data_IF_065884743235
#
_entry.id   IF_065884743235
#
_cell.length_a   1.000
_cell.length_b   1.000
_cell.length_c   1.000
_cell.angle_alpha   90.00
_cell.angle_beta   90.00
_cell.angle_gamma   90.00
#
_symmetry.space_group_name_H-M   'P 1'
#
loop_
_entity.id
_entity.type
_entity.pdbx_description
1 polymer ?
#
# COMPACT_ATOMS: atom_id res chain seq x y z
N UNK A 1 9.43 1.50 -1.79
CA UNK A 1 10.81 1.35 -2.54
C UNK A 1 11.65 1.95 -2.68
N UNK A 2 11.53 3.71 -2.26
CA UNK A 2 12.64 4.21 -2.38
C UNK A 2 13.38 3.54 -0.93
N UNK A 3 12.70 3.05 0.22
CA UNK A 3 13.65 2.78 1.13
C UNK A 3 14.21 0.97 1.14
N UNK A 4 13.83 0.65 -0.03
CA UNK A 4 14.33 -0.82 -0.09
C UNK A 4 15.67 -0.59 -1.28
N UNK A 5 15.20 0.45 -2.15
CA UNK A 5 16.67 0.86 -2.70
C UNK A 5 18.13 1.41 -2.52
N UNK A 6 17.29 2.50 -1.13
CA UNK A 6 18.47 3.26 -0.29
C UNK A 6 19.24 2.98 0.51
N UNK A 7 18.24 2.11 1.62
CA UNK A 7 18.98 1.52 2.62
C UNK A 7 18.88 -0.39 2.50
N UNK A 8 18.28 -0.27 1.40
CA UNK A 8 18.44 -2.00 1.19
C UNK A 8 17.05 -3.10 1.73
N UNK A 9 16.96 -4.12 1.33
CA UNK A 9 15.82 -4.87 1.80
C UNK A 9 16.35 -6.43 2.06
N UNK A 10 15.86 -6.68 3.45
CA UNK A 10 16.09 -7.79 4.12
C UNK A 10 15.55 -9.09 2.83
N UNK A 11 16.98 -10.05 2.93
CA UNK A 11 16.34 -10.86 1.62
C UNK A 11 15.84 -12.29 2.65
N UNK A 12 14.78 -11.96 3.10
CA UNK A 12 13.91 -12.91 3.41
C UNK A 12 13.15 -14.38 2.32
N UNK A 13 13.08 -14.95 3.00
CA UNK A 13 12.70 -16.35 2.11
C UNK A 13 11.30 -16.53 1.63
N UNK A 14 10.74 -16.79 0.76
CA UNK A 14 9.60 -17.01 0.15
C UNK A 14 8.56 -17.87 1.21
N UNK A 15 7.37 -17.23 1.72
CA UNK A 15 6.72 -17.94 2.52
C UNK A 15 5.85 -18.66 2.01
N UNK A 16 6.14 -20.07 2.61
CA UNK A 16 5.34 -21.28 2.02
C UNK A 16 3.91 -20.82 1.76
N UNK A 17 3.01 -21.75 1.17
CA UNK A 17 1.47 -21.84 0.90
C UNK A 17 1.46 -22.28 2.49
N UNK A 18 1.42 -23.51 2.85
CA UNK A 18 1.67 -24.30 4.06
C UNK A 18 1.46 -22.83 5.62
N UNK A 19 2.50 -22.03 5.80
CA UNK A 19 2.47 -21.31 6.61
C UNK A 19 1.13 -19.96 6.47
N UNK A 20 1.32 -19.63 5.29
CA UNK A 20 0.31 -19.03 4.21
C UNK A 20 -1.34 -19.48 5.52
N UNK A 21 -1.69 -20.63 4.59
CA UNK A 21 -2.36 -21.51 5.14
C UNK A 21 -3.01 -21.12 6.53
N UNK A 22 -1.43 -21.32 7.66
CA UNK A 22 -1.87 -21.70 9.04
C UNK A 22 -2.53 -20.67 9.38
N UNK A 23 -1.19 -19.11 8.74
CA UNK A 23 -1.69 -18.20 9.53
C UNK A 23 -3.14 -17.41 9.37
N UNK A 24 -3.41 -17.20 8.16
CA UNK A 24 -5.45 -17.28 7.25
C UNK A 24 -6.30 -18.11 8.81
N UNK A 25 -6.14 -19.48 8.67
CA UNK A 25 -6.67 -20.15 9.76
C UNK A 25 -6.58 -19.30 11.30
N UNK A 26 -5.76 -19.44 11.77
CA UNK A 26 -5.19 -18.89 12.48
C UNK A 26 -5.95 -17.44 13.32
N UNK A 27 -6.18 -16.52 12.36
CA UNK A 27 -6.39 -15.57 12.07
C UNK A 27 -7.95 -15.34 12.15
N UNK A 28 -9.01 -16.61 11.18
CA UNK A 28 -10.08 -16.63 11.38
C UNK A 28 -10.68 -17.40 12.74
N UNK A 29 -10.14 -18.20 13.60
CA UNK A 29 -10.13 -19.15 14.57
C UNK A 29 -10.21 -18.05 16.01
N UNK A 30 -8.95 -17.01 15.82
CA UNK A 30 -8.66 -16.65 17.15
C UNK A 30 -8.13 -15.12 17.08
N UNK A 31 -8.72 -14.46 15.86
CA UNK A 31 -8.21 -13.45 15.71
C UNK A 31 -6.85 -13.27 15.64
N UNK A 32 -6.23 -11.79 15.66
CA UNK A 32 -5.38 -11.18 15.73
C UNK A 32 -4.50 -11.42 16.95
N UNK A 33 -5.29 -11.76 18.20
CA UNK A 33 -4.80 -11.52 19.56
C UNK A 33 -3.95 -13.54 19.28
N UNK A 34 -5.07 -14.32 18.73
CA UNK A 34 -3.88 -15.61 18.39
C UNK A 34 -2.71 -15.55 17.85
N UNK A 35 -2.35 -14.67 16.73
CA UNK A 35 -1.09 -14.63 16.30
C UNK A 35 -0.35 -13.63 17.34
N UNK A 36 -0.62 -13.36 18.10
CA UNK A 36 0.12 -12.26 18.57
C UNK A 36 0.63 -13.22 19.94
N UNK A 37 -0.04 -14.32 20.19
CA UNK A 37 0.81 -14.94 21.33
C UNK A 37 1.67 -15.84 21.25
N UNK A 38 2.18 -15.82 19.87
CA UNK A 38 3.13 -17.11 19.02
C UNK A 38 4.41 -15.75 19.23
N UNK A 39 4.16 -14.25 18.92
CA UNK A 39 5.27 -13.81 18.80
C UNK A 39 6.19 -13.30 20.06
N UNK A 40 7.58 -13.28 19.47
CA UNK A 40 8.53 -12.76 20.27
C UNK A 40 7.89 -11.36 20.72
N UNK A 41 8.09 -10.85 22.55
CA UNK A 41 8.44 -9.55 23.04
C UNK A 41 8.90 -8.83 22.34
N UNK A 42 10.38 -8.91 21.96
CA UNK A 42 10.96 -8.09 21.22
C UNK A 42 10.33 -8.15 19.61
N UNK A 43 9.44 -9.00 19.11
CA UNK A 43 8.81 -8.01 17.48
C UNK A 43 7.42 -7.24 17.95
N UNK A 44 6.73 -7.94 19.29
CA UNK A 44 5.65 -7.40 19.75
C UNK A 44 6.31 -5.35 19.95
N UNK A 45 7.01 -5.53 20.32
CA UNK A 45 7.41 -3.76 20.80
C UNK A 45 7.98 -3.28 19.20
N UNK A 46 8.23 -4.07 18.13
CA UNK A 46 8.85 -3.10 16.74
C UNK A 46 8.14 -3.01 15.73
N UNK A 47 6.76 -3.33 16.31
CA UNK A 47 4.87 -3.49 15.35
C UNK A 47 4.33 -3.06 15.22
N UNK A 48 3.50 -2.58 14.46
CA UNK A 48 2.50 -1.81 14.34
C UNK A 48 0.78 -3.29 14.84
N UNK A 49 1.18 -3.59 15.84
CA UNK A 49 0.43 -4.54 16.75
C UNK A 49 -1.59 -4.08 16.15
N UNK A 50 -2.04 -3.20 16.00
CA UNK A 50 -3.20 -2.63 15.39
C UNK A 50 -3.22 -2.82 14.21
N UNK A 51 -2.08 -3.13 13.27
CA UNK A 51 -2.28 -3.75 11.62
C UNK A 51 -1.85 -5.06 11.53
N UNK A 52 -3.26 -5.42 11.23
CA UNK A 52 -3.22 -7.29 10.83
C UNK A 52 -2.32 -7.26 9.77
N UNK A 53 -2.38 -6.54 8.94
CA UNK A 53 -1.27 -7.24 7.74
C UNK A 53 -0.24 -7.50 8.32
N UNK A 54 0.45 -6.21 9.15
CA UNK A 54 1.64 -6.09 10.18
C UNK A 54 2.03 -7.76 10.95
N UNK A 55 1.43 -7.77 11.74
CA UNK A 55 0.98 -9.42 12.75
C UNK A 55 0.71 -10.12 11.76
N UNK A 56 0.36 -10.66 10.83
CA UNK A 56 -0.26 -11.54 9.92
C UNK A 56 1.45 -12.04 9.36
N UNK A 57 1.98 -10.85 8.80
CA UNK A 57 3.58 -10.44 8.14
C UNK A 57 4.61 -11.19 9.08
N UNK A 58 4.56 -10.87 10.34
CA UNK A 58 6.05 -11.05 11.18
C UNK A 58 5.35 -12.60 11.73
N UNK A 59 4.41 -12.85 12.13
CA UNK A 59 4.06 -13.95 12.56
C UNK A 59 4.46 -15.46 11.24
N UNK A 60 4.25 -14.94 10.25
CA UNK A 60 4.18 -16.01 8.74
C UNK A 60 6.11 -15.83 8.38
N UNK A 61 6.89 -14.72 9.10
CA UNK A 61 8.06 -14.90 8.76
C UNK A 61 8.87 -15.83 10.09
N UNK A 62 8.25 -14.99 11.05
CA UNK A 62 9.10 -16.34 12.42
C UNK A 62 8.79 -17.99 12.54
N UNK A 63 7.48 -18.45 11.34
CA UNK A 63 7.19 -19.32 11.63
C UNK A 63 7.75 -20.21 10.54
N UNK A 64 8.05 -19.75 9.51
CA UNK A 64 8.99 -19.85 8.06
C UNK A 64 10.33 -20.37 8.55
N UNK A 65 10.61 -19.18 9.29
CA UNK A 65 12.19 -19.37 9.44
C UNK A 65 12.96 -19.36 10.76
N UNK A 66 11.74 -18.90 11.77
CA UNK A 66 12.70 -19.36 13.16
C UNK A 66 12.90 -18.15 13.92
N UNK A 67 13.57 -16.97 12.71
CA UNK A 67 13.99 -15.70 13.06
C UNK A 67 12.99 -14.92 12.79
N UNK A 68 13.40 -13.48 13.69
CA UNK A 68 11.89 -12.35 14.03
C UNK A 68 12.48 -11.70 12.26
N UNK A 69 11.03 -10.83 12.16
CA UNK A 69 11.25 -9.93 10.73
C UNK A 69 12.33 -8.91 11.22
N UNK A 70 12.18 -8.08 12.68
CA UNK A 70 13.69 -7.28 13.31
C UNK A 70 14.74 -7.77 12.80
N UNK A 71 14.91 -9.43 13.06
CA UNK A 71 16.21 -9.69 13.02
C UNK A 71 16.83 -10.05 11.61
N UNK A 72 15.61 -10.25 10.43
CA UNK A 72 15.73 -10.18 9.55
C UNK A 72 16.25 -8.85 8.63
N UNK A 73 15.32 -7.90 8.97
CA UNK A 73 15.66 -6.47 8.70
C UNK A 73 17.28 -5.82 9.43
N UNK A 74 17.71 -6.19 10.65
CA UNK A 74 19.16 -5.94 10.73
C UNK A 74 20.72 -6.33 10.19
N UNK A 75 20.18 -7.43 9.46
CA UNK A 75 21.44 -8.27 8.68
C UNK A 75 20.81 -8.21 7.48
N UNK A 76 20.09 -6.81 6.81
CA UNK A 76 19.78 -6.46 5.35
C UNK A 76 21.36 -5.57 4.56
N UNK A 77 21.61 -6.27 3.65
CA UNK A 77 22.60 -6.47 2.57
C UNK A 77 22.67 -4.56 2.43
N UNK A 78 23.79 -4.18 1.70
CA UNK A 78 23.49 -3.04 1.74
C UNK A 78 23.00 -2.71 0.72
N UNK A 79 22.23 -1.46 0.49
CA UNK A 79 21.88 -0.46 0.04
C UNK A 79 22.31 -0.97 -2.04
N UNK A 80 21.32 -0.89 -2.70
CA UNK A 80 21.63 -1.21 -4.33
C UNK A 80 22.21 0.49 -4.72
N UNK A 81 21.70 1.21 -4.32
CA UNK A 81 21.79 2.30 -4.49
C UNK A 81 21.44 3.30 -3.27
N UNK A 82 22.82 3.63 -2.87
CA UNK A 82 22.83 4.17 -1.60
C UNK A 82 22.58 5.78 -1.56
N UNK A 83 22.12 6.83 -0.57
CA UNK A 83 21.31 7.63 -0.73
C UNK A 83 22.62 9.18 -1.07
N UNK A 84 23.82 8.87 -0.54
CA UNK A 84 25.38 9.41 -0.80
C UNK A 84 25.72 9.33 -2.35
N UNK A 85 25.42 8.26 -3.08
CA UNK A 85 25.46 8.31 -4.70
C UNK A 85 24.14 8.90 -5.50
N UNK A 86 23.04 9.49 -4.81
CA UNK A 86 22.16 10.01 -5.73
C UNK A 86 21.89 11.57 -5.44
N UNK A 87 21.53 12.19 -6.04
CA UNK A 87 20.39 13.31 -6.18
C UNK A 87 19.04 13.56 -6.17
N UNK A 88 18.62 13.10 -4.87
CA UNK A 88 17.57 12.78 -4.39
C UNK A 88 16.51 14.28 -4.44
N UNK A 89 15.26 13.79 -5.13
CA UNK A 89 14.25 14.85 -5.58
C UNK A 89 12.83 14.74 -5.27
N UNK A 90 12.07 15.48 -4.49
CA UNK A 90 10.84 15.10 -3.95
C UNK A 90 10.03 16.55 -5.16
N UNK A 91 9.27 15.61 -5.92
CA UNK A 91 8.14 16.31 -6.82
C UNK A 91 7.63 16.95 -5.59
N UNK A 92 6.80 18.18 -5.33
CA UNK A 92 5.91 18.72 -4.47
C UNK A 92 4.92 19.55 -4.50
N UNK A 93 4.12 19.16 -6.04
CA UNK A 93 2.61 20.29 -6.11
C UNK A 93 2.10 20.36 -5.29
N UNK A 94 1.31 22.43 -5.90
CA UNK A 94 0.52 22.68 -4.84
C UNK A 94 -0.87 22.13 -5.35
N UNK A 95 -1.45 22.07 -3.78
CA UNK A 95 -2.79 21.24 -3.51
C UNK A 95 -3.40 21.52 -4.36
N UNK A 96 -3.92 22.83 -5.25
CA UNK A 96 -5.01 23.34 -5.84
C UNK A 96 -5.13 22.44 -6.89
N UNK A 97 -3.65 22.56 -7.71
CA UNK A 97 -3.12 21.96 -9.10
C UNK A 97 -3.27 20.57 -9.04
N UNK A 98 -2.73 19.80 -7.66
CA UNK A 98 -3.01 18.45 -7.42
C UNK A 98 -4.18 18.24 -7.18
N UNK A 99 -5.14 18.80 -6.88
CA UNK A 99 -7.02 18.69 -7.22
C UNK A 99 -7.19 18.08 -8.05
N UNK A 100 -6.98 19.56 -9.32
CA UNK A 100 -7.46 19.54 -10.09
C UNK A 100 -6.79 18.21 -11.35
N UNK A 101 -5.68 18.23 -11.36
CA UNK A 101 -5.19 16.77 -12.28
C UNK A 101 -5.75 15.47 -11.61
N UNK A 102 -6.30 15.11 -10.32
CA UNK A 102 -6.42 13.88 -9.85
C UNK A 102 -7.96 13.69 -10.33
N UNK A 103 -9.14 15.08 -10.41
CA UNK A 103 -10.31 15.33 -11.37
C UNK A 103 -10.57 14.51 -12.36
N UNK A 104 -9.96 15.49 -13.37
CA UNK A 104 -9.05 15.50 -14.85
C UNK A 104 -8.65 14.40 -15.50
N UNK A 105 -7.84 13.57 -14.33
CA UNK A 105 -7.41 12.39 -14.94
C UNK A 105 -8.05 11.12 -14.96
N UNK A 106 -9.25 11.22 -13.58
CA UNK A 106 -10.26 10.02 -13.20
C UNK A 106 -11.13 9.71 -14.64
N UNK A 107 -11.79 11.43 -14.94
CA UNK A 107 -12.42 11.59 -16.06
C UNK A 107 -11.83 10.91 -17.31
N UNK A 108 -10.59 11.28 -17.43
CA UNK A 108 -9.70 10.83 -18.87
C UNK A 108 -9.92 8.98 -18.50
N UNK A 109 -9.73 8.46 -17.74
CA UNK A 109 -9.43 6.80 -17.19
C UNK A 109 -10.89 6.49 -18.22
N UNK A 110 -12.00 7.28 -17.46
CA UNK A 110 -13.49 6.62 -17.78
C UNK A 110 -13.64 7.06 -19.30
N UNK A 111 -12.83 7.75 -20.02
CA UNK A 111 -13.10 7.99 -21.38
C UNK A 111 -12.53 6.63 -22.25
N UNK A 112 -11.01 6.96 -21.51
CA UNK A 112 -9.85 5.44 -22.10
C UNK A 112 -10.66 4.13 -22.08
N UNK A 113 -11.97 3.92 -21.43
CA UNK A 113 -12.45 2.19 -20.93
C UNK A 113 -12.57 2.15 -19.59
N UNK A 114 -12.20 2.88 -18.82
CA UNK A 114 -12.33 2.21 -17.42
C UNK A 114 -13.63 1.44 -16.72
N UNK A 115 -14.55 2.20 -17.23
CA UNK A 115 -16.29 2.16 -16.93
C UNK A 115 -16.68 0.38 -17.82
N UNK A 116 -15.86 0.46 -19.04
CA UNK A 116 -15.81 -1.27 -19.68
C UNK A 116 -15.12 -2.34 -19.19
N UNK A 117 -13.62 -2.04 -18.49
CA UNK A 117 -12.72 -2.61 -17.84
C UNK A 117 -13.85 -2.70 -16.09
N UNK A 118 -14.38 -1.93 -15.67
CA UNK A 118 -15.35 -2.41 -14.55
C UNK A 118 -16.25 -3.39 -14.94
N UNK A 119 -16.99 -3.14 -16.23
CA UNK A 119 -18.18 -4.06 -16.44
C UNK A 119 -18.22 -5.12 -16.38
N UNK A 120 -16.45 -5.72 -17.09
CA UNK A 120 -16.01 -7.20 -17.31
C UNK A 120 -15.66 -7.51 -16.16
N UNK A 121 -15.68 -6.96 -14.71
CA UNK A 121 -15.03 -7.56 -13.74
C UNK A 121 -16.21 -7.57 -12.48
N UNK A 122 -17.63 -7.11 -13.32
CA UNK A 122 -18.63 -7.29 -12.39
C UNK A 122 -19.13 -8.37 -12.10
N UNK A 123 -19.20 -9.37 -12.76
CA UNK A 123 -19.53 -10.85 -12.63
C UNK A 123 -18.56 -11.60 -11.89
N UNK A 124 -17.15 -11.29 -11.24
CA UNK A 124 -16.51 -11.79 -10.52
C UNK A 124 -16.05 -10.79 -9.41
N UNK A 125 -16.71 -9.68 -9.10
CA UNK A 125 -16.29 -8.93 -8.49
C UNK A 125 -16.25 -9.59 -6.79
N UNK A 126 -15.43 -9.63 -6.60
CA UNK A 126 -15.10 -9.79 -4.64
C UNK A 126 -14.82 -8.43 -3.82
N UNK A 127 -15.36 -7.95 -2.86
CA UNK A 127 -14.92 -6.88 -2.16
C UNK A 127 -13.66 -7.36 -1.20
N UNK A 128 -13.50 -8.37 -1.36
CA UNK A 128 -12.26 -8.66 -0.46
C UNK A 128 -11.18 -8.82 -1.19
N UNK A 129 -11.04 -9.13 -2.32
CA UNK A 129 -9.76 -9.34 -3.15
C UNK A 129 -8.98 -7.73 -2.98
N UNK A 130 -7.96 -8.04 -3.27
CA UNK A 130 -6.71 -7.15 -3.10
C UNK A 130 -6.70 -6.24 -4.23
N UNK A 131 -7.64 -6.75 -5.88
CA UNK A 131 -7.94 -6.03 -6.73
C UNK A 131 -8.87 -4.43 -6.50
N UNK A 132 -10.07 -4.99 -5.90
CA UNK A 132 -11.35 -3.78 -5.43
C UNK A 132 -10.33 -2.66 -4.23
N UNK A 133 -9.44 -3.20 -3.91
CA UNK A 133 -8.88 -1.95 -3.28
C UNK A 133 -8.31 -0.76 -4.24
N UNK A 134 -8.57 -0.96 -5.56
CA UNK A 134 -7.69 -0.11 -6.30
C UNK A 134 -8.66 1.08 -6.30
N UNK A 135 -7.93 2.04 -6.11
CA UNK A 135 -9.20 3.13 -5.99
C UNK A 135 -9.79 3.82 -7.48
N UNK A 136 -11.16 3.78 -7.71
CA UNK A 136 -11.83 4.07 -8.83
C UNK A 136 -12.83 2.57 -8.88
N UNK A 137 -12.14 1.58 -8.66
CA UNK A 137 -12.77 0.22 -8.68
C UNK A 137 -14.06 0.35 -8.32
N UNK A 138 -13.85 0.51 -6.68
CA UNK A 138 -15.43 0.25 -6.02
C UNK A 138 -16.55 0.95 -6.44
N UNK A 139 -16.11 2.42 -6.79
CA UNK A 139 -16.82 3.33 -7.49
C UNK A 139 -17.44 3.56 -8.54
N UNK A 140 -16.86 2.98 -9.45
CA UNK A 140 -17.50 2.31 -10.87
C UNK A 140 -18.15 1.23 -10.71
N UNK A 141 -17.60 0.34 -9.92
CA UNK A 141 -18.79 -1.23 -9.91
C UNK A 141 -20.05 -0.47 -9.03
N UNK A 142 -20.16 0.42 -8.23
CA UNK A 142 -20.94 0.95 -7.61
C UNK A 142 -22.35 1.57 -8.41
N UNK A 143 -21.46 3.13 -9.25
CA UNK A 143 -22.12 3.17 -10.54
C UNK A 143 -23.08 1.36 -11.08
N UNK A 144 -22.19 1.12 -11.48
CA UNK A 144 -22.64 -0.27 -12.50
C UNK A 144 -23.77 -0.93 -12.04
N UNK A 145 -23.77 -1.04 -10.51
CA UNK A 145 -25.21 -1.24 -9.82
C UNK A 145 -26.37 -0.82 -9.79
N UNK A 146 -26.21 0.71 -9.91
CA UNK A 146 -27.27 1.73 -9.90
C UNK A 146 -27.31 2.50 -8.55
N UNK A 147 -26.50 2.03 -7.82
CA UNK A 147 -25.88 2.62 -6.28
C UNK A 147 -25.41 4.44 -6.39
N UNK A 148 -24.75 4.45 -7.37
CA UNK A 148 -24.23 6.01 -7.38
C UNK A 148 -24.26 6.29 -9.21
N UNK A 149 -24.54 7.77 -8.87
CA UNK A 149 -24.45 8.27 -10.37
C UNK A 149 -23.32 8.57 -10.91
N UNK A 150 -22.79 8.17 -12.43
CA UNK A 150 -21.43 8.59 -12.65
C UNK A 150 -20.65 9.73 -12.07
N UNK A 151 -21.08 11.04 -11.72
CA UNK A 151 -20.83 11.87 -11.25
C UNK A 151 -19.99 11.72 -9.93
N UNK A 152 -21.04 11.21 -9.07
CA UNK A 152 -20.85 11.01 -7.95
C UNK A 152 -18.96 9.66 -7.89
N UNK A 153 -19.66 8.81 -8.84
CA UNK A 153 -18.48 7.66 -8.40
C UNK A 153 -17.00 8.58 -8.63
N UNK A 154 -16.96 9.63 -10.00
CA UNK A 154 -16.04 10.45 -10.15
C UNK A 154 -15.54 11.35 -9.03
N UNK A 155 -16.50 11.91 -8.35
CA UNK A 155 -16.49 12.35 -6.45
C UNK A 155 -15.42 11.35 -5.58
N UNK A 156 -15.92 10.73 -5.80
CA UNK A 156 -15.94 9.69 -4.85
C UNK A 156 -14.32 9.10 -4.70
N UNK A 157 -14.37 8.91 -6.43
CA UNK A 157 -12.64 8.13 -6.53
C UNK A 157 -11.60 9.59 -6.08
N UNK A 158 -12.24 10.97 -6.92
CA UNK A 158 -11.52 11.62 -6.02
C UNK A 158 -11.22 11.84 -5.42
N UNK A 159 -11.82 12.05 -4.21
CA UNK A 159 -11.76 12.20 -2.66
C UNK A 159 -10.79 11.10 -2.22
N UNK A 160 -11.11 9.99 -2.72
CA UNK A 160 -9.98 8.77 -2.26
C UNK A 160 -8.64 9.15 -2.45
N UNK A 161 -8.75 9.08 -3.87
CA UNK A 161 -7.07 9.76 -4.58
C UNK A 161 -6.78 10.82 -3.96
N UNK A 162 -7.23 11.72 -3.37
CA UNK A 162 -7.12 13.40 -2.41
C UNK A 162 -6.63 12.42 -1.02
N UNK A 163 -6.96 11.56 -0.50
CA UNK A 163 -6.57 11.54 0.81
C UNK A 163 -5.25 10.00 0.55
N UNK A 164 -5.31 9.87 -0.37
CA UNK A 164 -4.15 9.01 -0.35
C UNK A 164 -2.86 9.84 -1.02
N UNK A 165 -3.34 10.57 -1.94
CA UNK A 165 -1.63 12.18 -1.88
C UNK A 165 -1.71 12.19 -0.30
N UNK A 166 -2.38 12.53 0.07
CA UNK A 166 -2.38 13.46 1.72
C UNK A 166 -1.26 12.19 2.37
N UNK A 167 -1.95 10.93 2.52
CA UNK A 167 -0.51 9.99 2.96
C UNK A 167 0.72 9.84 2.27
N UNK A 168 0.71 10.19 1.05
CA UNK A 168 1.99 10.02 0.55
C UNK A 168 2.82 11.08 0.90
N UNK A 169 2.28 12.31 0.98
CA UNK A 169 3.16 13.81 1.20
C UNK A 169 3.08 13.45 2.82
N UNK A 170 2.55 13.11 3.52
CA UNK A 170 2.99 12.89 5.08
C UNK A 170 3.93 11.89 4.88
N UNK A 171 4.19 10.76 4.68
CA UNK A 171 5.11 10.21 4.36
C UNK A 171 6.68 10.32 3.52
N UNK A 172 6.36 11.36 2.58
CA UNK A 172 7.65 11.73 1.93
C UNK A 172 8.12 12.73 3.09
N UNK A 173 7.51 13.48 3.76
CA UNK A 173 7.42 14.88 4.79
C UNK A 173 8.71 13.86 5.69
N UNK A 174 8.28 12.77 6.89
CA UNK A 174 8.44 12.24 7.29
C UNK A 174 9.98 11.34 7.27
N UNK A 175 9.69 10.79 6.17
CA UNK A 175 10.67 9.67 5.21
C UNK A 175 11.94 10.27 4.68
N UNK A 176 11.55 11.39 3.72
CA UNK A 176 12.21 11.95 2.74
C UNK A 176 12.82 13.51 3.22
N UNK A 177 13.26 13.93 4.08
CA UNK A 177 13.65 14.83 4.77
C UNK A 177 15.17 15.59 4.10
N UNK A 178 15.97 14.66 3.56
CA UNK A 178 17.35 15.40 3.25
C UNK A 178 16.95 15.29 2.01
N UNK A 179 15.47 15.20 0.97
CA UNK A 179 15.73 15.29 -0.71
C UNK A 179 15.29 16.34 -0.74
N UNK A 180 15.73 16.98 -2.09
CA UNK A 180 15.66 18.11 -2.39
C UNK A 180 14.47 18.78 -2.73
N UNK A 181 13.36 19.36 -2.35
CA UNK A 181 11.92 19.77 -2.99
C UNK A 181 12.03 20.70 -4.02
N UNK A 182 11.23 19.92 -5.40
CA UNK A 182 11.31 21.08 -6.56
C UNK A 182 9.55 20.57 -6.68
N UNK A 183 9.20 22.06 -6.37
CA UNK A 183 7.76 22.62 -6.95
C UNK A 183 7.09 22.44 -8.44
N UNK A 184 7.98 22.85 -9.05
CA UNK A 184 7.72 22.84 -10.76
C UNK A 184 9.12 22.41 -11.48
N UNK A 185 9.09 21.45 -12.14
CA UNK A 185 9.72 20.81 -13.05
C UNK A 185 9.50 21.53 -14.60
N UNK A 186 10.09 22.33 -14.45
CA UNK A 186 9.87 23.15 -16.02
C UNK A 186 11.13 22.37 -17.06
N UNK A 187 10.46 21.12 -17.47
CA UNK A 187 11.51 20.50 -18.27
C UNK A 187 11.96 21.10 -19.59
#
# INVERSE_FOLDING_TARGET
>A
YFTALTEGLANIPKISNKVKNMSKKKLNDNGIAGLLQDLENETLENIDIKNPMRVVRAWEVFHETGKSLKRWQSETEPAILPISECHPLVINPGKADLDKKIRLRFEQMIKMGALDEAKKNLVNWNENSLASKAIGASELIAHLKGELSIHQAIENASIATRQYAKRQKTWIKTRMTDWDDITDLTL
#
